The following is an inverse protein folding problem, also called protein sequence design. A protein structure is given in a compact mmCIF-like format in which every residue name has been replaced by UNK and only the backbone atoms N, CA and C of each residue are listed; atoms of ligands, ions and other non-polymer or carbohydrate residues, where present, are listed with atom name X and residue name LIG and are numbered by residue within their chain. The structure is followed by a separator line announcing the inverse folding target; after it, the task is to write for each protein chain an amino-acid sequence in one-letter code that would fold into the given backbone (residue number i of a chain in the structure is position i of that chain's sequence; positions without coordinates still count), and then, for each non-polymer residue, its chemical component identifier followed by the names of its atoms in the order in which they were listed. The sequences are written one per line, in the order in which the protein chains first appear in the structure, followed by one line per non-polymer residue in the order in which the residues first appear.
data_IF_394196684848
#
_entry.id   IF_394196684848
#
_cell.length_a   1.000
_cell.length_b   1.000
_cell.length_c   1.000
_cell.angle_alpha   90.00
_cell.angle_beta   90.00
_cell.angle_gamma   90.00
#
_symmetry.space_group_name_H-M   'P 1'
#
loop_
_entity.id
_entity.type
_entity.pdbx_description
1 polymer ?
#
# COMPACT_ATOMS: atom_id res chain seq x y z
N UNK A 1 -36.13 -19.96 48.28
CA UNK A 1 -34.14 -21.14 47.77
C UNK A 1 -34.77 -22.05 46.95
N UNK A 2 -34.50 -21.45 45.23
CA UNK A 2 -34.17 -22.39 44.64
C UNK A 2 -33.73 -22.00 43.29
N UNK A 3 -32.39 -22.51 43.08
CA UNK A 3 -31.45 -22.06 42.11
C UNK A 3 -32.13 -23.43 40.26
N UNK A 4 -32.31 -22.49 39.74
CA UNK A 4 -32.69 -23.03 38.39
C UNK A 4 -31.52 -23.10 37.41
N UNK A 5 -30.72 -24.03 36.75
CA UNK A 5 -29.49 -24.08 36.04
C UNK A 5 -30.09 -23.26 34.37
N UNK A 6 -28.88 -22.76 34.14
CA UNK A 6 -28.68 -22.28 32.65
C UNK A 6 -28.24 -23.24 31.74
N UNK A 7 -28.49 -24.01 30.79
CA UNK A 7 -28.59 -24.67 30.35
C UNK A 7 -29.39 -25.22 29.03
N UNK A 8 -29.93 -24.28 28.71
CA UNK A 8 -31.00 -24.77 27.02
C UNK A 8 -31.10 -23.40 26.36
N UNK A 9 -29.79 -22.24 26.05
CA UNK A 9 -30.21 -21.24 25.32
C UNK A 9 -29.51 -21.30 24.04
N UNK A 10 -28.66 -22.81 23.75
CA UNK A 10 -28.17 -23.49 22.34
C UNK A 10 -29.21 -23.75 21.58
N UNK A 11 -29.53 -24.44 21.94
CA UNK A 11 -30.95 -24.78 20.88
C UNK A 11 -31.62 -24.18 20.06
N UNK A 12 -31.84 -23.37 20.21
CA UNK A 12 -32.82 -21.81 19.25
C UNK A 12 -32.55 -21.81 18.19
N UNK A 13 -30.77 -21.88 18.22
CA UNK A 13 -30.19 -20.95 17.08
C UNK A 13 -29.39 -22.14 16.02
N UNK A 14 -29.68 -23.55 16.22
CA UNK A 14 -29.11 -24.44 15.05
C UNK A 14 -30.53 -24.95 14.23
N UNK A 15 -31.54 -24.38 14.48
CA UNK A 15 -32.57 -24.76 13.59
C UNK A 15 -32.95 -24.34 12.08
N UNK A 16 -32.09 -23.09 11.90
CA UNK A 16 -32.70 -22.32 10.72
C UNK A 16 -31.57 -22.84 9.50
N UNK A 17 -30.99 -23.83 9.69
CA UNK A 17 -29.82 -24.01 9.09
C UNK A 17 -30.28 -25.51 8.03
N UNK A 18 -31.00 -26.18 7.54
CA UNK A 18 -31.29 -27.79 7.06
C UNK A 18 -32.64 -27.44 7.10
N UNK A 19 -33.12 -26.98 5.96
CA UNK A 19 -34.14 -27.54 4.79
C UNK A 19 -34.42 -26.33 3.57
N UNK A 20 -33.85 -27.26 2.49
CA UNK A 20 -34.01 -26.71 1.38
C UNK A 20 -33.70 -27.85 0.10
N UNK A 21 -34.56 -28.65 -0.44
CA UNK A 21 -33.54 -30.03 -1.43
C UNK A 21 -34.35 -29.47 -2.88
N UNK A 22 -33.84 -30.17 -3.77
CA UNK A 22 -33.33 -29.46 -4.96
C UNK A 22 -33.84 -29.60 -6.63
N UNK A 23 -33.53 -28.83 -7.46
CA UNK A 23 -33.51 -28.90 -8.68
C UNK A 23 -34.50 -28.41 -9.59
N UNK A 24 -34.45 -28.40 -10.93
CA UNK A 24 -33.04 -28.82 -11.72
C UNK A 24 -32.89 -27.38 -12.91
N UNK A 25 -30.85 -27.58 -13.30
CA UNK A 25 -31.02 -27.40 -14.52
C UNK A 25 -30.87 -25.88 -15.28
N UNK A 26 -30.07 -24.96 -15.88
CA UNK A 26 -29.42 -25.06 -16.78
C UNK A 26 -28.02 -24.23 -16.86
N UNK A 27 -26.85 -24.45 -17.86
CA UNK A 27 -25.73 -23.70 -18.07
C UNK A 27 -25.56 -22.28 -17.79
N UNK A 28 -24.19 -22.08 -17.06
CA UNK A 28 -23.01 -21.44 -17.34
C UNK A 28 -22.21 -22.02 -16.50
N UNK A 29 -20.86 -21.89 -16.87
CA UNK A 29 -19.71 -22.30 -16.49
C UNK A 29 -19.33 -21.11 -15.61
N UNK A 30 -19.11 -21.16 -14.23
CA UNK A 30 -18.16 -20.08 -14.03
C UNK A 30 -16.85 -19.72 -14.54
N UNK A 31 -16.99 -18.22 -15.00
CA UNK A 31 -16.24 -17.99 -15.80
C UNK A 31 -14.38 -18.10 -14.63
N UNK A 32 -13.50 -18.62 -15.77
CA UNK A 32 -12.14 -18.31 -15.23
C UNK A 32 -12.00 -17.05 -14.42
N UNK A 33 -11.30 -17.13 -13.49
CA UNK A 33 -10.11 -16.26 -12.93
C UNK A 33 -9.16 -15.73 -13.35
N UNK A 34 -9.30 -15.22 -14.51
CA UNK A 34 -8.34 -14.66 -15.16
C UNK A 34 -8.75 -13.36 -15.63
N UNK A 35 -7.46 -12.25 -15.83
CA UNK A 35 -8.68 -10.70 -15.95
C UNK A 35 -9.08 -10.01 -14.79
N UNK A 36 -8.45 -9.27 -13.61
CA UNK A 36 -8.34 -8.59 -12.93
C UNK A 36 -7.29 -7.66 -12.77
N UNK A 37 -6.44 -8.45 -13.46
CA UNK A 37 -4.48 -7.96 -14.04
C UNK A 37 -5.35 -6.46 -14.79
N UNK A 38 -5.72 -4.82 -13.94
CA UNK A 38 -5.93 -4.18 -14.86
C UNK A 38 -4.68 -3.90 -15.71
N UNK A 39 -5.01 -3.95 -16.64
CA UNK A 39 -4.07 -3.16 -17.83
C UNK A 39 -3.17 -2.13 -17.49
N UNK A 40 -1.76 -2.49 -17.02
CA UNK A 40 -1.27 -1.38 -17.01
C UNK A 40 -0.85 -0.12 -17.85
N UNK A 41 -0.87 1.33 -17.58
CA UNK A 41 -1.10 1.87 -18.86
C UNK A 41 0.00 1.92 -20.00
N UNK A 42 -0.80 2.09 -20.47
CA UNK A 42 0.71 1.36 -21.93
C UNK A 42 1.70 1.70 -21.66
N UNK A 43 2.70 0.68 -21.53
CA UNK A 43 3.82 1.43 -20.63
C UNK A 43 4.76 2.03 -21.58
N UNK A 44 4.97 3.21 -21.42
CA UNK A 44 5.84 4.19 -22.36
C UNK A 44 7.27 3.89 -22.31
N UNK A 45 8.54 4.08 -22.68
CA UNK A 45 9.94 3.59 -22.41
C UNK A 45 10.28 4.04 -21.10
N UNK A 46 9.16 5.53 -20.93
CA UNK A 46 9.98 6.24 -19.33
C UNK A 46 9.53 6.05 -18.18
N UNK A 47 8.05 4.77 -18.34
CA UNK A 47 7.79 4.02 -17.26
C UNK A 47 8.11 2.83 -16.80
N UNK A 48 8.84 2.25 -18.04
CA UNK A 48 9.53 1.16 -17.52
C UNK A 48 10.86 1.42 -17.37
N UNK A 49 11.80 2.46 -16.92
CA UNK A 49 12.94 3.02 -16.90
C UNK A 49 12.71 3.46 -15.42
N UNK A 50 11.44 4.08 -14.84
CA UNK A 50 10.99 4.14 -13.55
C UNK A 50 10.84 2.68 -12.69
N UNK A 51 10.04 1.86 -13.10
CA UNK A 51 9.52 0.25 -12.15
C UNK A 51 10.99 -0.04 -12.13
N UNK A 52 11.78 -0.31 -13.77
CA UNK A 52 13.25 -0.80 -13.17
C UNK A 52 14.32 -0.36 -11.80
N UNK A 53 14.30 1.13 -11.94
CA UNK A 53 14.95 2.27 -10.91
C UNK A 53 14.35 1.37 -9.54
N UNK A 54 12.76 1.63 -9.30
CA UNK A 54 12.24 0.83 -7.79
C UNK A 54 12.73 -0.53 -7.48
N UNK A 55 12.50 -1.10 -8.71
CA UNK A 55 13.41 -2.67 -8.20
C UNK A 55 14.60 -2.66 -8.16
N UNK A 56 15.92 -1.66 -8.03
CA UNK A 56 17.14 -1.64 -8.32
C UNK A 56 17.12 -1.07 -6.75
N UNK A 57 15.88 -0.61 -6.04
CA UNK A 57 16.16 -0.08 -4.98
C UNK A 57 15.43 -0.90 -3.85
N UNK A 58 15.36 -2.33 -4.24
CA UNK A 58 14.35 -3.32 -3.40
C UNK A 58 13.06 -3.21 -3.21
N UNK A 59 12.58 -2.80 -4.21
CA UNK A 59 11.16 -2.08 -4.15
C UNK A 59 10.57 -3.58 -5.05
N UNK A 60 9.25 -4.17 -4.01
CA UNK A 60 8.68 -5.62 -4.62
C UNK A 60 7.67 -5.14 -5.38
N UNK A 61 7.30 -5.76 -6.57
CA UNK A 61 5.92 -5.90 -7.61
C UNK A 61 4.77 -5.27 -6.84
N UNK A 62 4.58 -5.90 -5.77
CA UNK A 62 3.40 -5.51 -4.85
C UNK A 62 3.11 -4.12 -4.70
N UNK A 63 4.22 -3.57 -3.96
CA UNK A 63 4.48 -2.31 -3.41
C UNK A 63 4.89 -1.80 -4.32
N UNK A 64 5.48 -2.08 -5.81
CA UNK A 64 5.18 -0.63 -6.75
C UNK A 64 3.83 -0.87 -7.37
N UNK A 65 3.05 -1.43 -7.27
CA UNK A 65 1.98 -1.62 -7.99
C UNK A 65 1.11 -0.68 -6.85
N UNK A 66 1.20 -0.99 -5.03
CA UNK A 66 0.35 0.44 -4.41
C UNK A 66 0.54 1.63 -4.62
N UNK A 67 2.04 1.70 -5.03
CA UNK A 67 2.53 3.02 -4.90
C UNK A 67 2.13 3.30 -6.70
N UNK A 68 2.49 2.78 -7.16
CA UNK A 68 1.38 3.61 -8.79
C UNK A 68 0.12 3.79 -8.78
N UNK A 69 -0.72 2.82 -8.19
CA UNK A 69 -2.31 3.08 -7.38
C UNK A 69 -2.43 4.31 -6.77
N UNK A 70 -1.91 4.48 -5.67
CA UNK A 70 -1.81 5.61 -4.87
C UNK A 70 -0.98 7.12 -5.72
N UNK A 71 0.14 7.38 -6.52
CA UNK A 71 0.65 7.94 -7.04
C UNK A 71 0.74 7.93 -8.30
N UNK A 72 0.08 7.54 -9.36
CA UNK A 72 0.15 7.60 -10.64
C UNK A 72 1.42 8.28 -11.48
N UNK A 73 1.58 9.38 -10.73
CA UNK A 73 2.76 10.42 -11.88
C UNK A 73 3.92 9.89 -11.76
N UNK A 74 4.15 9.19 -10.57
CA UNK A 74 5.78 8.22 -10.44
C UNK A 74 6.00 7.99 -11.84
N UNK A 75 4.79 7.33 -12.53
CA UNK A 75 5.84 6.78 -13.71
C UNK A 75 6.20 7.83 -14.51
N UNK A 76 5.62 8.97 -14.65
CA UNK A 76 6.34 10.09 -15.61
C UNK A 76 7.29 11.14 -14.73
N UNK A 77 8.08 10.26 -13.88
CA UNK A 77 9.28 11.16 -13.02
C UNK A 77 10.42 10.66 -13.65
N UNK A 78 10.95 11.52 -13.54
CA UNK A 78 12.97 11.93 -14.30
C UNK A 78 13.58 10.89 -13.22
N UNK A 79 14.19 9.86 -13.80
CA UNK A 79 14.82 8.93 -12.25
C UNK A 79 16.06 9.45 -12.22
N UNK A 80 16.98 9.92 -13.39
CA UNK A 80 18.22 10.70 -12.84
C UNK A 80 18.36 11.76 -12.01
N UNK A 81 17.43 12.88 -12.21
CA UNK A 81 17.32 14.20 -11.92
C UNK A 81 16.52 14.16 -10.26
N UNK A 82 15.47 13.68 -10.08
CA UNK A 82 14.34 13.10 -9.47
C UNK A 82 13.95 12.30 -8.37
N UNK A 83 14.21 11.27 -9.03
CA UNK A 83 13.71 9.78 -8.39
C UNK A 83 14.97 9.46 -7.78
N UNK A 84 16.18 9.25 -8.67
CA UNK A 84 17.40 8.67 -7.60
C UNK A 84 18.08 9.58 -6.38
N UNK A 85 18.27 11.12 -6.60
CA UNK A 85 19.00 11.34 -5.66
C UNK A 85 18.00 11.64 -4.58
N UNK A 86 16.70 11.47 -4.27
CA UNK A 86 15.32 11.26 -3.26
C UNK A 86 15.97 9.72 -2.44
N UNK A 87 16.01 8.67 -3.28
CA UNK A 87 16.13 7.26 -3.05
C UNK A 87 17.00 7.65 -2.42
N UNK A 88 18.63 8.03 -2.53
CA UNK A 88 19.81 8.22 -1.95
C UNK A 88 19.90 9.01 -0.70
N UNK A 89 19.15 9.82 -0.87
CA UNK A 89 19.10 10.66 0.38
C UNK A 89 18.47 9.53 1.36
N UNK A 90 17.58 9.25 1.34
CA UNK A 90 16.81 8.40 2.01
C UNK A 90 17.87 7.63 2.83
N UNK A 91 18.17 6.74 2.06
CA UNK A 91 19.43 5.54 1.92
C UNK A 91 20.55 6.54 3.07
N UNK A 92 20.81 7.55 2.46
CA UNK A 92 21.90 8.34 3.83
C UNK A 92 21.01 8.87 5.18
N UNK A 93 19.93 8.62 5.20
CA UNK A 93 19.52 8.88 6.11
C UNK A 93 18.91 7.77 7.30
N UNK A 94 19.35 6.20 6.64
CA UNK A 94 18.94 5.42 7.65
C UNK A 94 18.32 4.64 6.86
N UNK A 95 17.39 4.89 6.23
CA UNK A 95 16.37 4.24 5.30
C UNK A 95 16.99 2.81 4.68
N UNK A 96 17.03 1.84 4.80
CA UNK A 96 18.06 0.92 3.94
C UNK A 96 16.84 -0.53 4.19
N UNK A 97 17.38 -1.32 3.02
CA UNK A 97 16.56 -2.41 2.62
C UNK A 97 14.91 -2.55 2.78
N UNK A 98 14.34 -2.92 3.86
CA UNK A 98 12.68 -2.93 3.72
C UNK A 98 12.25 -1.85 4.32
N UNK A 99 12.95 -0.93 5.21
CA UNK A 99 12.29 0.48 5.82
C UNK A 99 11.69 1.45 4.53
N UNK A 100 13.05 1.32 3.50
CA UNK A 100 13.02 2.40 2.40
C UNK A 100 11.77 1.93 1.57
N UNK A 101 11.13 0.47 0.99
CA UNK A 101 10.04 0.88 0.36
C UNK A 101 9.04 0.90 1.37
N UNK A 102 8.99 0.99 2.62
CA UNK A 102 7.73 1.08 3.54
C UNK A 102 7.55 1.89 3.67
N UNK A 103 8.32 2.99 3.96
CA UNK A 103 8.02 4.75 4.05
C UNK A 103 8.00 5.36 2.61
N UNK A 104 8.28 4.78 1.74
CA UNK A 104 7.93 5.37 -0.04
C UNK A 104 6.04 5.10 -0.47
N UNK A 105 6.12 3.71 0.14
CA UNK A 105 4.62 3.39 0.04
C UNK A 105 4.05 3.99 1.03
N UNK A 106 4.07 4.06 2.18
CA UNK A 106 3.21 4.99 3.37
C UNK A 106 3.44 6.00 3.18
N UNK A 107 4.20 7.32 2.05
CA UNK A 107 3.93 8.24 2.00
C UNK A 107 4.88 8.68 1.03
N UNK A 108 4.39 8.77 -0.22
CA UNK A 108 4.10 8.47 -1.82
C UNK A 108 4.75 10.22 -2.10
N UNK A 109 4.30 11.18 -1.79
CA UNK A 109 4.53 12.30 -1.35
C UNK A 109 5.57 12.63 -1.18
N UNK A 110 6.68 11.89 -0.50
CA UNK A 110 7.90 12.37 -0.32
C UNK A 110 8.65 12.39 -1.38
N UNK A 111 8.55 11.65 -2.60
CA UNK A 111 8.99 11.76 -3.61
C UNK A 111 9.10 12.68 -4.64
N UNK A 112 7.93 13.95 -4.16
CA UNK A 112 6.92 14.98 -5.14
C UNK A 112 7.87 16.09 -4.54
N UNK A 113 7.91 15.96 -2.99
CA UNK A 113 8.72 17.71 -2.60
C UNK A 113 9.50 18.00 -2.82
N UNK A 114 10.24 18.97 -2.56
CA UNK A 114 11.68 19.69 -2.55
C UNK A 114 12.50 19.51 -1.97
N UNK A 115 13.84 18.28 -2.54
CA UNK A 115 14.62 17.63 -1.99
C UNK A 115 15.20 18.86 -0.94
N UNK A 116 15.97 19.88 -0.97
CA UNK A 116 16.06 20.92 -0.52
C UNK A 116 16.05 21.80 0.24
N UNK A 117 14.69 22.06 0.43
CA UNK A 117 14.04 22.94 0.70
C UNK A 117 12.89 21.88 2.21
N UNK A 118 12.23 20.64 2.14
CA UNK A 118 11.61 19.89 2.67
C UNK A 118 11.65 18.77 3.18
N UNK A 119 12.32 17.81 2.06
CA UNK A 119 12.96 16.72 2.96
C UNK A 119 14.14 16.68 3.52
N UNK A 120 15.35 18.26 3.06
CA UNK A 120 16.10 17.95 3.52
C UNK A 120 16.13 18.49 5.20
N UNK A 121 15.31 20.17 5.50
CA UNK A 121 15.26 20.59 6.77
C UNK A 121 14.45 19.73 7.62
N UNK A 122 13.39 18.97 7.13
CA UNK A 122 12.49 17.84 7.90
C UNK A 122 13.36 17.29 8.53
N UNK A 123 14.03 16.72 7.91
CA UNK A 123 15.12 15.33 8.07
C UNK A 123 16.27 15.91 9.42
N UNK A 124 17.22 16.95 8.94
CA UNK A 124 17.65 17.86 9.83
C UNK A 124 17.41 18.07 11.15
N UNK A 125 16.25 19.02 10.92
CA UNK A 125 15.79 19.12 12.45
C UNK A 125 15.44 17.64 13.31
N UNK A 126 14.67 16.70 12.60
CA UNK A 126 14.01 15.74 13.40
C UNK A 126 15.41 14.43 13.47
N UNK A 127 16.33 14.54 12.92
CA UNK A 127 17.37 13.26 13.22
C UNK A 127 17.54 13.43 14.50
N UNK A 128 18.58 14.86 15.10
CA UNK A 128 18.73 14.52 16.92
C UNK A 128 17.55 13.97 17.88
N UNK A 129 16.57 14.05 17.34
CA UNK A 129 15.86 13.29 18.61
C UNK A 129 14.94 11.98 18.04
N UNK A 130 14.91 11.53 16.83
CA UNK A 130 14.38 10.40 16.43
C UNK A 130 15.36 9.42 15.35
N UNK A 131 15.47 7.63 16.37
CA UNK A 131 15.97 6.84 15.35
C UNK A 131 14.95 6.78 13.88
N UNK A 132 15.86 5.97 13.01
CA UNK A 132 15.06 5.63 11.62
C UNK A 132 13.38 5.09 11.67
N UNK A 133 13.38 4.15 12.81
CA UNK A 133 12.44 4.01 12.95
C UNK A 133 11.05 4.72 13.66
N UNK A 134 11.85 5.46 14.72
CA UNK A 134 10.86 6.35 14.81
C UNK A 134 10.54 7.43 13.76
N UNK A 135 11.32 7.80 13.02
CA UNK A 135 11.44 8.91 11.74
C UNK A 135 10.14 8.26 10.79
N UNK A 136 10.17 6.80 10.61
CA UNK A 136 9.69 6.28 10.09
C UNK A 136 8.22 6.29 10.14
N UNK A 137 8.19 6.32 11.76
CA UNK A 137 6.63 6.11 12.23
C UNK A 137 6.01 8.13 12.12
N UNK A 138 6.86 8.86 12.59
CA UNK A 138 7.02 10.29 12.17
C UNK A 138 6.35 10.86 10.98
N UNK A 139 6.49 10.26 10.05
CA UNK A 139 6.90 10.66 8.47
C UNK A 139 5.18 9.96 8.34
N UNK A 140 4.74 8.79 8.66
CA UNK A 140 3.85 8.13 8.79
C UNK A 140 2.33 8.83 8.97
N UNK A 141 2.36 9.59 9.84
CA UNK A 141 1.33 10.19 10.64
C UNK A 141 1.44 11.92 10.62
N UNK A 142 2.31 12.63 9.86
CA UNK A 142 2.59 13.79 9.41
C UNK A 142 1.78 13.47 7.67
N UNK A 143 1.66 12.39 7.27
CA UNK A 143 1.49 11.98 5.87
C UNK A 143 0.38 11.89 5.73
N UNK A 144 -0.92 11.34 6.69
CA UNK A 144 -2.40 11.25 6.75
C UNK A 144 -3.11 12.41 5.92
N UNK A 145 -2.61 13.42 5.53
CA UNK A 145 -3.62 14.03 4.88
C UNK A 145 -4.06 13.74 3.11
N UNK A 146 -3.67 12.33 2.65
CA UNK A 146 -4.08 12.17 1.12
C UNK A 146 -4.80 10.97 1.12
N UNK A 147 -5.76 10.26 2.45
CA UNK A 147 -6.39 9.06 2.25
C UNK A 147 -7.80 8.82 2.40
N UNK A 148 -8.25 9.92 2.60
CA UNK A 148 -9.79 10.09 1.95
C UNK A 148 -9.98 10.05 0.32
N UNK A 149 -9.84 8.56 0.17
CA UNK A 149 -10.54 8.53 -1.37
C UNK A 149 -10.94 6.94 -1.16
N UNK A 150 -12.22 6.77 -0.84
CA UNK A 150 -13.41 5.34 -0.60
C UNK A 150 -13.12 5.24 -2.16
N UNK A 151 -13.23 3.72 -1.72
CA UNK A 151 -13.58 2.87 -3.12
C UNK A 151 -14.88 3.15 -4.51
N UNK A 152 -14.48 3.56 -5.36
CA UNK A 152 -15.34 3.39 -6.36
C UNK A 152 -16.46 2.69 -6.71
N UNK A 153 -17.49 3.26 -6.22
CA UNK A 153 -18.80 1.92 -7.16
C UNK A 153 -18.79 2.32 -8.41
#
# INVERSE_FOLDING_TARGET
MAKIPLRNLLSLTQKRFIQRNPAPSSASKPPPLKSALSPFPKSSPKSKSVLNCLKSYGFENTQIAILVQKHPKILNCRVNTKLKPKLEYLIQKGFMGKLLPELVVSNPLILFRSLDSLIKSSFEFLSPFLNGEELLVAIKRSSCVGSLRFPVF
#
